data_IF_720331102392
#
_entry.id   IF_720331102392
#
_cell.length_a   1.000
_cell.length_b   1.000
_cell.length_c   1.000
_cell.angle_alpha   90.00
_cell.angle_beta   90.00
_cell.angle_gamma   90.00
#
_symmetry.space_group_name_H-M   'P 1'
#
loop_
_entity.id
_entity.type
_entity.pdbx_description
1 polymer ?
#
# COMPACT_ATOMS: atom_id res chain seq x y z
N UNK A 1 24.06 12.66 16.91
CA UNK A 1 23.45 12.55 14.96
C UNK A 1 23.21 10.80 14.64
N UNK A 2 23.97 10.17 14.93
CA UNK A 2 24.01 8.34 15.01
C UNK A 2 22.68 7.85 16.01
N UNK A 3 22.60 8.61 17.08
CA UNK A 3 21.74 8.02 17.40
C UNK A 3 20.18 8.23 17.43
N UNK A 4 20.19 9.11 17.19
CA UNK A 4 19.28 10.00 16.50
C UNK A 4 18.61 9.43 15.35
N UNK A 5 19.29 9.32 14.27
CA UNK A 5 18.87 8.46 13.51
C UNK A 5 18.39 7.07 13.19
N UNK A 6 19.32 6.39 14.23
CA UNK A 6 18.26 5.30 14.92
C UNK A 6 17.11 5.20 15.56
N UNK A 7 16.83 5.86 16.22
CA UNK A 7 15.54 6.23 17.08
C UNK A 7 14.52 6.74 16.27
N UNK A 8 15.06 7.04 15.06
CA UNK A 8 13.77 7.89 13.71
C UNK A 8 13.35 6.39 12.51
N UNK A 9 14.15 5.89 12.63
CA UNK A 9 14.07 4.27 12.08
C UNK A 9 13.53 3.76 12.79
N UNK A 10 13.59 3.01 13.91
CA UNK A 10 12.68 2.63 14.72
C UNK A 10 11.49 2.74 14.89
N UNK A 11 11.46 4.43 15.17
CA UNK A 11 10.13 4.96 15.01
C UNK A 11 9.22 4.77 14.44
N UNK A 12 9.85 4.82 12.94
CA UNK A 12 9.29 4.80 11.41
C UNK A 12 9.25 3.29 11.07
N UNK A 13 9.89 2.38 11.34
CA UNK A 13 9.49 1.16 11.45
C UNK A 13 8.51 0.87 11.87
N UNK A 14 8.54 1.06 13.53
CA UNK A 14 7.22 0.91 14.00
C UNK A 14 5.88 1.58 13.34
N UNK A 15 5.77 2.07 13.25
CA UNK A 15 4.32 3.25 12.71
C UNK A 15 3.91 2.74 11.08
N UNK A 16 5.27 2.41 10.34
CA UNK A 16 5.06 1.67 8.94
C UNK A 16 4.12 0.25 9.85
N UNK A 17 4.97 -0.53 10.56
CA UNK A 17 4.11 -1.70 10.75
C UNK A 17 2.91 -2.31 11.10
N UNK A 18 2.50 -1.13 12.27
CA UNK A 18 0.71 -0.91 12.05
C UNK A 18 0.14 -0.50 11.28
N UNK A 19 0.47 0.49 10.34
CA UNK A 19 -0.35 0.63 9.38
C UNK A 19 -0.63 -0.13 8.49
N UNK A 20 0.44 -1.27 8.21
CA UNK A 20 -0.09 -2.36 7.61
C UNK A 20 -0.36 -3.35 8.04
N UNK A 21 -0.58 -4.09 9.32
CA UNK A 21 -1.53 -4.48 9.68
C UNK A 21 -2.89 -3.81 9.98
N UNK A 22 -3.51 -2.73 10.15
CA UNK A 22 -4.55 -2.15 9.76
C UNK A 22 -4.79 -1.74 9.00
N UNK A 23 -4.05 -2.27 8.05
CA UNK A 23 -4.10 -1.74 6.18
C UNK A 23 -4.75 -3.66 5.71
N UNK A 24 -4.01 -4.10 6.37
CA UNK A 24 -4.32 -5.69 6.07
C UNK A 24 -5.61 -6.59 6.53
N UNK A 25 -5.89 -5.97 7.60
CA UNK A 25 -7.22 -5.90 8.52
C UNK A 25 -8.35 -5.53 7.49
N UNK A 26 -8.62 -4.16 7.48
CA UNK A 26 -9.92 -3.48 6.97
C UNK A 26 -10.01 -4.19 5.39
N UNK A 27 -9.06 -4.89 4.79
CA UNK A 27 -9.14 -5.43 3.51
C UNK A 27 -9.51 -7.23 3.88
N UNK A 28 -9.28 -7.67 5.25
CA UNK A 28 -9.70 -8.92 5.49
C UNK A 28 -11.16 -8.66 5.95
N UNK A 29 -11.35 -7.52 6.83
CA UNK A 29 -12.64 -7.29 7.05
C UNK A 29 -13.81 -6.94 5.93
N UNK A 30 -12.95 -6.74 4.26
CA UNK A 30 -13.90 -6.15 3.38
C UNK A 30 -13.89 -7.53 2.56
N UNK A 31 -13.11 -9.08 2.94
CA UNK A 31 -13.08 -10.16 2.70
C UNK A 31 -12.04 -10.32 1.50
N UNK A 32 -11.34 -9.29 1.13
CA UNK A 32 -10.26 -9.10 0.22
C UNK A 32 -9.25 -10.10 0.69
N UNK A 33 -8.66 -10.44 2.15
CA UNK A 33 -7.82 -10.99 2.64
C UNK A 33 -8.42 -12.48 3.39
N UNK A 34 -7.09 -13.33 3.60
CA UNK A 34 -7.64 -14.27 4.70
C UNK A 34 -8.27 -13.71 5.60
N UNK A 35 -9.49 -14.47 6.63
CA UNK A 35 -9.51 -14.19 7.24
C UNK A 35 -8.90 -14.36 8.99
N UNK A 36 -7.71 -14.70 8.60
CA UNK A 36 -6.80 -14.88 9.37
C UNK A 36 -5.83 -13.16 9.63
N UNK A 37 -6.60 -12.66 9.07
CA UNK A 37 -5.93 -11.06 9.04
C UNK A 37 -7.07 -10.16 9.69
N UNK A 38 -8.28 -10.67 9.56
CA UNK A 38 -9.11 -9.72 10.55
C UNK A 38 -9.34 -10.18 11.55
N UNK A 39 -8.68 -11.63 12.50
CA UNK A 39 -8.50 -12.01 13.80
C UNK A 39 -8.11 -10.93 14.91
N UNK A 40 -8.75 -9.84 15.45
CA UNK A 40 -7.87 -9.01 16.69
C UNK A 40 -7.88 -9.64 18.01
N UNK A 41 -7.12 -9.11 18.64
CA UNK A 41 -7.09 -9.63 20.43
C UNK A 41 -8.10 -8.43 21.20
N UNK A 42 -7.50 -8.11 22.43
CA UNK A 42 -8.78 -7.73 23.10
C UNK A 42 -8.70 -6.17 23.16
N UNK A 43 -7.42 -5.24 22.41
CA UNK A 43 -7.16 -4.31 21.96
C UNK A 43 -7.66 -3.79 20.82
N UNK A 44 -8.20 -4.89 19.80
CA UNK A 44 -8.23 -5.04 18.27
C UNK A 44 -7.20 -4.97 17.86
N UNK A 45 -5.87 -5.13 18.29
CA UNK A 45 -4.85 -5.73 17.30
C UNK A 45 -5.05 -6.71 16.73
N UNK A 46 -4.29 -6.91 15.33
CA UNK A 46 -4.40 -8.47 14.71
C UNK A 46 -3.25 -9.04 14.50
N UNK A 47 -2.48 -9.35 16.10
CA UNK A 47 -1.65 -9.64 15.68
C UNK A 47 -1.13 -11.36 15.24
N UNK A 48 -2.00 -12.17 14.85
CA UNK A 48 -1.33 -13.02 13.77
C UNK A 48 -1.21 -12.70 12.47
N UNK A 49 -2.01 -11.48 11.50
CA UNK A 49 -1.30 -10.77 11.08
C UNK A 49 0.21 -10.10 10.39
N UNK A 50 -0.17 -9.67 11.80
CA UNK A 50 1.27 -9.19 11.86
C UNK A 50 2.84 -10.07 11.93
N UNK A 51 2.35 -11.35 12.94
CA UNK A 51 3.29 -12.02 12.88
C UNK A 51 3.48 -12.67 11.36
N UNK A 52 2.76 -12.97 10.54
CA UNK A 52 3.08 -13.53 9.02
C UNK A 52 3.60 -12.31 8.10
N UNK A 53 2.97 -11.24 8.62
CA UNK A 53 4.04 -10.47 7.64
C UNK A 53 5.57 -10.26 8.19
N UNK A 54 5.91 -10.24 9.61
CA UNK A 54 7.38 -10.56 10.07
C UNK A 54 7.81 -11.42 9.63
N UNK A 55 7.45 -12.36 9.47
CA UNK A 55 7.74 -13.75 8.83
C UNK A 55 8.42 -13.76 7.54
N UNK A 56 7.40 -13.10 6.82
CA UNK A 56 7.49 -12.67 5.22
C UNK A 56 8.83 -11.73 5.23
N UNK A 57 8.48 -10.49 5.71
CA UNK A 57 9.82 -9.87 6.00
C UNK A 57 11.28 -10.29 6.11
N UNK A 58 11.46 -11.06 6.96
CA UNK A 58 12.64 -11.79 7.68
C UNK A 58 13.03 -12.40 6.53
N UNK A 59 12.16 -13.25 5.73
CA UNK A 59 12.31 -14.51 4.75
C UNK A 59 12.73 -13.16 3.84
N UNK A 60 11.80 -12.35 3.18
CA UNK A 60 12.83 -11.84 1.91
C UNK A 60 14.19 -11.00 2.50
N UNK A 61 14.10 -10.51 3.60
CA UNK A 61 15.24 -9.81 4.25
C UNK A 61 17.03 -10.58 4.17
N UNK A 62 16.22 -12.11 4.20
CA UNK A 62 17.81 -12.71 4.28
C UNK A 62 17.98 -13.13 2.95
N UNK A 63 16.68 -13.31 1.91
CA UNK A 63 16.97 -13.72 0.73
C UNK A 63 17.86 -12.72 -0.09
N UNK A 64 17.96 -10.99 0.41
CA UNK A 64 18.49 -10.05 -0.64
C UNK A 64 19.69 -9.57 -0.02
N UNK A 65 20.37 -10.53 1.35
CA UNK A 65 21.41 -10.37 1.69
C UNK A 65 22.56 -10.27 0.27
N UNK A 66 23.60 -9.22 0.02
CA UNK A 66 23.94 -8.87 -1.09
C UNK A 66 25.73 -8.12 -0.75
N UNK A 67 26.59 -8.82 -1.80
CA UNK A 67 28.21 -7.98 -1.10
C UNK A 67 27.98 -6.38 -1.51
N UNK A 68 27.16 -5.61 -2.07
CA UNK A 68 26.58 -4.59 -2.48
C UNK A 68 26.22 -3.89 -1.92
N UNK A 69 25.91 -3.17 -0.57
CA UNK A 69 25.27 -2.66 0.31
C UNK A 69 25.06 -1.54 -0.23
N UNK A 70 25.26 -0.67 -1.25
CA UNK A 70 24.88 0.72 -1.24
C UNK A 70 23.74 0.36 -2.37
N UNK A 71 24.22 -0.09 -3.55
CA UNK A 71 23.58 -0.19 -4.79
C UNK A 71 22.07 -0.86 -4.20
N UNK A 72 22.32 -1.92 -3.71
CA UNK A 72 21.09 -3.05 -3.15
C UNK A 72 19.95 -1.75 -2.59
N UNK A 73 20.53 -1.12 -1.64
CA UNK A 73 20.19 0.40 -0.85
C UNK A 73 18.96 1.01 -1.75
N UNK A 74 20.00 1.74 -2.87
CA UNK A 74 19.27 2.45 -3.90
C UNK A 74 18.45 1.99 -4.55
N UNK A 75 18.58 0.51 -4.81
CA UNK A 75 17.13 -0.31 -5.50
C UNK A 75 16.07 -0.39 -4.69
N UNK A 76 16.14 -0.64 -3.77
CA UNK A 76 15.33 -0.73 -2.42
C UNK A 76 14.29 0.25 -2.38
N UNK A 77 15.23 1.56 -2.50
CA UNK A 77 14.57 2.82 -2.29
C UNK A 77 13.79 3.15 -3.40
N UNK A 78 13.95 2.82 -4.64
CA UNK A 78 13.55 3.38 -6.00
C UNK A 78 12.15 2.76 -6.18
N UNK A 79 12.93 1.13 -5.77
CA UNK A 79 11.34 0.34 -5.71
C UNK A 79 10.18 0.37 -5.17
N UNK A 80 10.78 0.88 -3.70
CA UNK A 80 9.57 0.98 -3.02
C UNK A 80 8.91 2.63 -3.22
N UNK A 81 9.91 3.75 -3.66
CA UNK A 81 9.16 4.95 -3.92
C UNK A 81 7.86 4.20 -4.96
N UNK A 82 8.05 3.41 -6.07
CA UNK A 82 6.93 3.46 -7.39
C UNK A 82 6.51 2.83 -6.84
N UNK A 83 6.13 1.84 -5.38
CA UNK A 83 5.28 0.66 -5.07
C UNK A 83 4.40 1.37 -4.08
N UNK A 84 4.78 2.79 -3.85
CA UNK A 84 4.05 3.56 -3.19
C UNK A 84 3.36 4.61 -3.79
N UNK A 85 3.85 5.13 -4.85
CA UNK A 85 3.27 5.85 -5.65
C UNK A 85 1.44 5.40 -6.50
N UNK A 86 1.85 4.08 -6.73
CA UNK A 86 0.56 3.46 -7.53
C UNK A 86 -0.66 3.92 -6.87
N UNK A 87 -0.05 3.48 -5.12
CA UNK A 87 -1.42 3.63 -4.38
C UNK A 87 -1.99 5.11 -4.31
N UNK A 88 -1.17 5.75 -4.43
CA UNK A 88 -0.83 7.13 -4.37
C UNK A 88 -1.75 7.99 -5.18
N UNK A 89 -1.49 7.28 -6.57
CA UNK A 89 -2.00 8.14 -7.98
C UNK A 89 -3.49 7.36 -7.77
N UNK A 90 -3.84 6.68 -7.35
CA UNK A 90 -5.22 5.57 -7.68
C UNK A 90 -5.88 6.60 -6.25
N UNK A 91 -5.34 6.55 -4.76
CA UNK A 91 -6.25 7.33 -4.26
C UNK A 91 -6.85 8.90 -4.25
N UNK A 92 -5.45 9.84 -4.95
CA UNK A 92 -5.56 10.88 -5.26
C UNK A 92 -6.94 10.85 -6.53
N UNK A 93 -6.65 9.89 -7.46
CA UNK A 93 -7.99 9.91 -8.69
C UNK A 93 -9.28 9.60 -8.11
N UNK A 94 -9.55 8.89 -6.81
CA UNK A 94 -10.51 8.22 -6.22
C UNK A 94 -10.90 9.52 -5.49
N UNK A 95 -10.39 10.64 -5.02
CA UNK A 95 -10.72 11.49 -4.47
C UNK A 95 -12.04 12.55 -4.47
N UNK A 96 -11.94 13.08 -6.24
CA UNK A 96 -12.73 13.75 -7.31
C UNK A 96 -13.99 13.28 -6.80
N UNK A 97 -14.09 11.43 -7.33
CA UNK A 97 -15.19 10.72 -6.82
C UNK A 97 -16.02 10.85 -5.33
N UNK A 98 -14.96 10.87 -4.45
CA UNK A 98 -15.31 10.75 -2.74
C UNK A 98 -15.81 12.50 -2.43
N UNK A 99 -15.12 13.18 -3.12
CA UNK A 99 -15.77 14.93 -2.85
C UNK A 99 -17.15 14.98 -3.50
N UNK A 100 -17.12 14.28 -4.78
CA UNK A 100 -18.37 14.64 -5.67
C UNK A 100 -19.54 13.45 -4.68
N UNK A 101 -19.47 12.28 -4.30
CA UNK A 101 -20.24 11.61 -3.35
C UNK A 101 -20.88 11.83 -2.32
N UNK A 102 -20.18 12.73 -1.49
CA UNK A 102 -20.21 13.36 -0.37
C UNK A 102 -20.84 15.05 0.17
N UNK A 103 -21.29 15.29 -1.60
CA UNK A 103 -21.79 16.83 -1.53
C UNK A 103 -21.28 17.38 -0.66
N UNK A 104 -19.95 17.84 -0.95
CA UNK A 104 -18.98 18.49 -0.55
C UNK A 104 -19.15 20.66 -0.74
N UNK A 105 -18.74 21.22 0.36
CA UNK A 105 -19.02 22.81 0.02
C UNK A 105 -17.82 22.87 -1.40
N UNK A 106 -18.34 23.75 -2.41
CA UNK A 106 -17.78 23.84 -3.57
C UNK A 106 -16.35 24.43 -3.45
N UNK A 107 -15.83 25.50 -2.39
CA UNK A 107 -14.71 25.70 -1.59
C UNK A 107 -13.74 24.44 -1.44
N UNK A 108 -14.21 23.12 -0.55
CA UNK A 108 -13.46 22.09 -0.50
C UNK A 108 -13.48 21.41 -1.30
N UNK A 109 -14.12 21.21 -2.15
CA UNK A 109 -14.15 20.63 -3.64
C UNK A 109 -12.97 20.92 -4.61
N UNK A 110 -12.92 22.39 -4.70
CA UNK A 110 -12.09 22.96 -5.69
C UNK A 110 -10.74 23.02 -4.81
N UNK A 111 -10.51 22.83 -3.72
CA UNK A 111 -9.06 22.55 -2.86
C UNK A 111 -8.44 21.21 -3.06
N UNK A 112 -9.86 20.39 -2.85
CA UNK A 112 -9.28 19.36 -2.88
C UNK A 112 -8.72 18.22 -4.14
N UNK A 113 -9.95 19.24 -5.30
CA UNK A 113 -9.48 18.40 -6.49
C UNK A 113 -8.39 19.25 -7.25
N UNK A 114 -7.44 20.36 -6.42
CA UNK A 114 -6.82 21.21 -7.40
C UNK A 114 -5.64 20.23 -6.57
N UNK A 115 -5.42 19.99 -5.11
CA UNK A 115 -4.40 19.35 -4.31
C UNK A 115 -4.20 18.12 -4.72
N UNK A 116 -5.28 17.51 -5.37
CA UNK A 116 -5.42 15.90 -6.24
C UNK A 116 -4.98 16.09 -6.80
N UNK A 117 -4.91 16.99 -8.19
CA UNK A 117 -4.03 17.04 -8.93
C UNK A 117 -3.24 17.00 -9.03
N UNK A 118 -2.74 18.15 -8.25
CA UNK A 118 -0.64 18.14 -7.82
C UNK A 118 -0.53 17.23 -7.92
N UNK A 119 -0.87 16.12 -6.89
CA UNK A 119 -0.22 14.91 -6.02
C UNK A 119 0.04 13.83 -7.05
N UNK A 120 -1.26 13.76 -7.69
CA UNK A 120 -1.11 13.04 -8.90
C UNK A 120 0.31 13.01 -9.87
N UNK A 121 -0.03 14.71 -10.27
CA UNK A 121 1.44 15.02 -11.14
C UNK A 121 2.77 14.84 -10.22
N UNK A 122 3.03 14.54 -9.08
CA UNK A 122 4.08 15.07 -8.40
C UNK A 122 4.37 13.56 -8.18
N UNK A 123 3.60 12.45 -8.05
CA UNK A 123 3.69 11.02 -7.82
C UNK A 123 3.80 10.63 -9.15
N UNK A 124 3.64 11.23 -10.82
CA UNK A 124 4.20 10.57 -11.73
C UNK A 124 5.55 11.08 -12.31
N UNK A 125 5.62 12.12 -11.54
CA UNK A 125 7.40 12.67 -11.72
C UNK A 125 8.05 11.92 -10.42
N UNK A 126 7.59 11.54 -9.55
CA UNK A 126 8.32 10.82 -8.58
C UNK A 126 8.40 9.19 -9.39
N UNK A 127 7.72 8.47 -10.34
CA UNK A 127 7.61 7.42 -10.81
C UNK A 127 8.50 7.50 -12.39
N UNK A 128 8.62 8.56 -12.44
CA UNK A 128 9.61 9.16 -13.64
C UNK A 128 10.98 8.80 -13.14
N UNK A 129 11.60 9.78 -12.25
CA UNK A 129 12.77 9.60 -11.05
C UNK A 129 13.45 8.28 -10.58
N UNK A 130 12.47 7.47 -10.42
CA UNK A 130 13.22 6.07 -9.33
C UNK A 130 13.82 4.88 -10.43
N UNK A 131 13.57 5.37 -11.98
CA UNK A 131 14.24 4.98 -13.27
C UNK A 131 13.93 3.76 -13.30
N UNK A 132 13.61 3.06 -14.84
CA UNK A 132 13.44 2.21 -15.97
C UNK A 132 13.69 0.69 -14.83
N UNK A 133 14.44 0.17 -14.15
CA UNK A 133 14.32 -0.90 -13.75
C UNK A 133 13.87 -0.99 -12.55
N UNK A 134 13.51 0.07 -11.64
CA UNK A 134 12.70 0.28 -10.21
C UNK A 134 11.14 0.27 -10.85
N UNK A 135 10.98 1.17 -12.24
CA UNK A 135 9.30 1.01 -12.75
C UNK A 135 8.98 -0.41 -13.76
N UNK A 136 10.37 -1.03 -13.71
CA UNK A 136 10.01 -2.50 -14.74
C UNK A 136 9.57 -3.71 -13.52
N UNK A 137 9.93 -3.14 -12.21
CA UNK A 137 10.35 -4.65 -11.18
C UNK A 137 8.72 -4.39 -10.70
N UNK A 138 8.56 -2.59 -10.56
CA UNK A 138 7.08 -2.20 -9.88
C UNK A 138 6.08 -2.87 -10.51
N UNK A 139 6.33 -2.15 -11.80
CA UNK A 139 5.17 -2.79 -12.62
C UNK A 139 4.46 -4.66 -12.40
N UNK A 140 5.89 -4.96 -12.56
CA UNK A 140 5.44 -6.68 -12.28
C UNK A 140 4.75 -6.86 -11.19
N UNK A 141 5.08 -6.24 -9.96
CA UNK A 141 4.30 -6.52 -8.90
C UNK A 141 2.85 -6.23 -8.51
N UNK A 142 3.09 -4.59 -9.11
CA UNK A 142 1.57 -4.11 -9.40
C UNK A 142 0.67 -5.43 -10.07
N UNK A 143 0.85 -5.93 -11.30
CA UNK A 143 0.49 -6.76 -11.94
C UNK A 143 0.07 -7.92 -11.38
N UNK A 144 0.95 -8.18 -10.40
CA UNK A 144 0.58 -9.48 -9.86
C UNK A 144 -0.50 -9.27 -8.67
N UNK A 145 -0.13 -8.09 -8.27
CA UNK A 145 -1.32 -7.68 -7.34
C UNK A 145 -3.02 -8.20 -7.93
N UNK A 146 -2.75 -6.91 -9.13
CA UNK A 146 -4.24 -6.66 -10.12
C UNK A 146 -4.69 -8.88 -10.14
N UNK A 147 -3.75 -9.67 -10.65
CA UNK A 147 -4.19 -10.70 -10.56
C UNK A 147 -4.57 -10.99 -9.33
N UNK A 148 -4.29 -11.23 -8.35
CA UNK A 148 -4.63 -11.45 -7.07
C UNK A 148 -6.30 -10.71 -6.71
N UNK A 149 -6.69 -9.36 -6.89
CA UNK A 149 -7.05 -8.47 -6.98
C UNK A 149 -8.48 -9.35 -7.92
N UNK A 150 -8.43 -9.89 -9.02
CA UNK A 150 -9.29 -10.41 -9.85
C UNK A 150 -10.12 -11.56 -9.48
N UNK A 151 -8.41 -12.79 -9.18
CA UNK A 151 -9.39 -13.72 -8.63
C UNK A 151 -10.31 -13.46 -7.18
N UNK A 152 -10.30 -12.52 -6.39
CA UNK A 152 -10.78 -11.92 -5.08
C UNK A 152 -12.18 -11.59 -5.77
N UNK A 153 -12.12 -10.56 -6.98
CA UNK A 153 -13.18 -9.83 -7.15
C UNK A 153 -14.09 -10.88 -8.03
N UNK A 154 -13.94 -12.09 -8.53
CA UNK A 154 -14.49 -13.14 -9.47
C UNK A 154 -15.09 -13.74 -7.93
N UNK A 155 -14.69 -13.82 -6.62
CA UNK A 155 -15.64 -14.92 -6.19
C UNK A 155 -16.96 -13.89 -5.03
N UNK A 156 -16.32 -12.76 -5.69
CA UNK A 156 -18.00 -11.85 -5.13
C UNK A 156 -19.03 -11.44 -5.85
N UNK A 157 -18.56 -11.96 -7.31
CA UNK A 157 -19.68 -12.03 -8.79
C UNK A 157 -20.67 -12.89 -8.49
N UNK A 158 -20.72 -14.02 -7.33
CA UNK A 158 -21.81 -15.01 -6.78
C UNK A 158 -23.34 -14.43 -7.51
N UNK A 159 -24.01 -14.68 -8.47
CA UNK A 159 -25.22 -14.26 -8.89
C UNK A 159 -25.79 -14.35 -7.78
N UNK A 160 -26.59 -13.19 -6.88
CA UNK A 160 -27.66 -13.24 -5.98
C UNK A 160 -29.20 -13.88 -7.06
N UNK A 161 -29.44 -14.88 -7.69
CA UNK A 161 -30.75 -15.48 -8.22
C UNK A 161 -31.45 -14.90 -7.07
N UNK A 162 -32.06 -13.92 -6.90
CA UNK A 162 -33.96 -13.76 -7.27
C UNK A 162 -34.57 -14.80 -7.68
N UNK A 163 -35.04 -16.32 -6.86
CA UNK A 163 -36.03 -16.49 -7.20
C UNK A 163 -36.90 -15.78 -6.73
N UNK A 164 -38.07 -15.63 -7.56
CA UNK A 164 -39.26 -15.15 -7.83
C UNK A 164 -40.42 -15.81 -6.89
#
# INVERSE_FOLDING_TARGET
MTLAAVIACIGSLLGWQFTNAQVSKAAADEGLFPKIFAKTNKAGVPIAGMLIMLAAEILLAVMTISPNLISQFNALLNLAVFINMVPYILSMTGLEVLLRKNMVSQKQYRLGATVGTLAVLYSIYGVYACGATAVFGGTILTLLGYIFYGFIAARDTKPTVKAN
#
